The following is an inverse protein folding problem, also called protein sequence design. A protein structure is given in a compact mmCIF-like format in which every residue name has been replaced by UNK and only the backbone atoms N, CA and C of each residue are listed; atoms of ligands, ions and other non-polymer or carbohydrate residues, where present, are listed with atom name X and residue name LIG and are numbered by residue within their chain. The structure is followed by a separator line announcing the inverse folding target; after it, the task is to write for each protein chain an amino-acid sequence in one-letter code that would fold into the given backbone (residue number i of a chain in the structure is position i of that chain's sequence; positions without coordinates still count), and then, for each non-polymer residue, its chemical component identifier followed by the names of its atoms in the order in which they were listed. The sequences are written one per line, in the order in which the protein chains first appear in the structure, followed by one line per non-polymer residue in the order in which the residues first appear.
data_IF_254523136373
#
_entry.id   IF_254523136373
#
_cell.length_a   1.000
_cell.length_b   1.000
_cell.length_c   1.000
_cell.angle_alpha   90.00
_cell.angle_beta   90.00
_cell.angle_gamma   90.00
#
_symmetry.space_group_name_H-M   'P 1'
#
loop_
_entity.id
_entity.type
_entity.pdbx_description
1 polymer ?
#
# COMPACT_ATOMS: atom_id res chain seq x y z
N UNK A 1 6.04 -9.97 12.56
CA UNK A 1 5.56 -11.55 11.73
C UNK A 1 4.78 -10.71 10.36
N UNK A 2 5.02 -11.73 9.23
CA UNK A 2 4.84 -11.13 7.51
C UNK A 2 3.69 -11.66 7.26
N UNK A 3 2.67 -10.95 6.65
CA UNK A 3 1.11 -11.40 6.45
C UNK A 3 1.02 -11.62 5.09
N UNK A 4 -0.13 -12.37 4.95
CA UNK A 4 -0.58 -12.79 3.78
C UNK A 4 -2.01 -11.62 3.86
N UNK A 5 -2.04 -11.53 2.56
CA UNK A 5 -3.44 -10.18 2.58
C UNK A 5 -5.01 -10.79 2.72
N UNK A 6 -4.98 -12.68 2.19
CA UNK A 6 -6.00 -13.72 2.22
C UNK A 6 -6.52 -14.39 3.69
N UNK A 7 -6.77 -13.63 4.66
CA UNK A 7 -7.52 -13.63 5.73
C UNK A 7 -8.91 -13.47 5.20
N UNK A 8 -9.91 -14.44 6.26
CA UNK A 8 -11.54 -14.21 6.08
C UNK A 8 -11.78 -12.47 6.85
N UNK A 9 -11.06 -12.27 7.91
CA UNK A 9 -11.29 -11.02 8.57
C UNK A 9 -9.69 -10.59 9.51
N UNK A 10 -9.19 -9.85 8.31
CA UNK A 10 -7.77 -9.32 8.78
C UNK A 10 -7.59 -8.51 10.00
N UNK A 11 -8.23 -7.43 10.23
CA UNK A 11 -8.46 -6.59 11.27
C UNK A 11 -8.35 -7.50 13.02
N UNK A 12 -9.36 -8.88 12.69
CA UNK A 12 -9.31 -9.86 13.79
C UNK A 12 -8.29 -10.26 13.88
N UNK A 13 -7.39 -11.28 13.09
CA UNK A 13 -6.09 -11.65 12.91
C UNK A 13 -4.70 -11.00 13.52
N UNK A 14 -5.44 -9.47 13.00
CA UNK A 14 -4.45 -8.36 13.77
C UNK A 14 -4.14 -8.69 14.84
N UNK A 15 -5.82 -8.35 15.76
CA UNK A 15 -5.74 -8.01 16.84
C UNK A 15 -5.46 -9.21 17.51
N UNK A 16 -5.76 -10.25 17.41
CA UNK A 16 -5.48 -11.59 18.06
C UNK A 16 -3.61 -11.72 18.19
N UNK A 17 -2.84 -11.63 16.43
CA UNK A 17 -1.98 -11.47 16.90
C UNK A 17 -1.03 -10.49 17.94
N UNK A 18 -2.00 -9.06 18.12
CA UNK A 18 -1.58 -8.27 19.21
C UNK A 18 -1.58 -8.40 20.44
N UNK A 19 -2.75 -9.21 20.50
CA UNK A 19 -2.87 -9.97 22.14
C UNK A 19 -1.92 -11.09 22.09
N UNK A 20 -1.08 -11.72 21.62
CA UNK A 20 0.30 -12.88 21.86
C UNK A 20 0.99 -11.75 21.60
N UNK A 21 1.09 -10.50 21.76
CA UNK A 21 2.50 -9.62 22.28
C UNK A 21 3.50 -9.42 21.36
N UNK A 22 2.87 -9.88 19.90
CA UNK A 22 3.99 -9.32 18.28
C UNK A 22 4.63 -8.18 18.34
N UNK A 23 5.64 -8.16 18.38
CA UNK A 23 6.37 -6.77 18.49
C UNK A 23 5.98 -6.02 17.00
N UNK A 24 5.47 -6.81 15.63
CA UNK A 24 5.11 -5.78 14.76
C UNK A 24 4.44 -6.85 13.34
N UNK A 25 3.78 -6.31 12.64
CA UNK A 25 3.28 -6.62 11.52
C UNK A 25 3.62 -6.21 10.08
N UNK A 26 4.18 -7.33 9.09
CA UNK A 26 4.57 -6.63 8.22
C UNK A 26 3.86 -6.77 7.00
N UNK A 27 3.18 -6.10 6.39
CA UNK A 27 1.99 -5.84 5.71
C UNK A 27 2.30 -5.72 3.69
N UNK A 28 2.20 -6.38 2.80
CA UNK A 28 1.87 -7.57 2.63
C UNK A 28 2.64 -9.11 1.92
N UNK A 29 2.65 -10.05 2.15
CA UNK A 29 3.65 -11.32 1.83
C UNK A 29 2.55 -11.02 -0.29
N UNK A 30 3.85 -11.40 -1.33
CA UNK A 30 3.30 -11.66 -2.77
C UNK A 30 3.53 -13.21 -2.56
N UNK A 31 2.61 -14.04 -2.55
CA UNK A 31 3.04 -15.45 -3.09
C UNK A 31 3.16 -15.35 -4.78
N UNK A 32 4.21 -16.11 -4.56
CA UNK A 32 4.64 -16.29 -6.23
C UNK A 32 3.67 -17.18 -7.24
N UNK A 33 2.78 -16.65 -7.76
CA UNK A 33 1.64 -17.11 -8.22
C UNK A 33 2.27 -18.07 -9.43
N UNK A 34 2.31 -19.19 -9.71
CA UNK A 34 2.86 -20.19 -10.98
C UNK A 34 1.55 -19.48 -12.31
N UNK A 35 2.55 -19.97 -13.14
CA UNK A 35 1.89 -19.61 -14.71
C UNK A 35 2.09 -20.93 -15.53
N UNK A 36 1.24 -21.05 -16.51
CA UNK A 36 1.63 -22.35 -17.09
C UNK A 36 2.31 -22.02 -18.43
N UNK A 37 2.98 -22.54 -18.77
CA UNK A 37 3.84 -22.49 -20.34
C UNK A 37 3.16 -23.28 -21.24
N UNK A 38 2.48 -22.78 -22.05
CA UNK A 38 1.55 -23.69 -22.89
C UNK A 38 2.52 -24.12 -24.13
N UNK A 39 3.70 -23.78 -24.28
CA UNK A 39 4.52 -24.60 -25.40
C UNK A 39 4.93 -25.73 -24.64
N UNK A 40 5.62 -25.88 -23.44
CA UNK A 40 6.40 -26.70 -22.36
C UNK A 40 4.75 -28.03 -22.18
N UNK A 41 3.69 -27.69 -21.63
CA UNK A 41 2.63 -28.00 -21.20
C UNK A 41 2.86 -27.72 -19.64
N UNK A 42 3.68 -27.62 -19.12
CA UNK A 42 4.32 -27.14 -17.92
C UNK A 42 3.87 -26.15 -16.61
N UNK A 43 3.52 -26.48 -15.44
CA UNK A 43 3.80 -25.19 -14.45
C UNK A 43 5.27 -24.32 -14.47
N UNK A 44 5.35 -23.04 -14.92
CA UNK A 44 6.42 -22.49 -15.06
C UNK A 44 6.37 -21.54 -13.28
N UNK A 45 7.43 -21.18 -12.80
CA UNK A 45 7.13 -20.02 -11.99
C UNK A 45 7.61 -18.84 -12.47
N UNK A 46 6.88 -17.99 -12.13
CA UNK A 46 6.67 -16.68 -12.70
C UNK A 46 6.73 -15.64 -11.91
N UNK A 47 7.83 -14.93 -11.92
CA UNK A 47 8.40 -14.11 -10.52
C UNK A 47 7.88 -12.74 -11.41
N UNK A 48 6.41 -12.25 -10.89
CA UNK A 48 6.37 -10.97 -11.34
C UNK A 48 6.51 -9.80 -9.84
N UNK A 49 7.29 -8.98 -10.14
CA UNK A 49 7.34 -8.18 -9.73
C UNK A 49 6.11 -6.80 -8.81
N UNK A 50 6.62 -6.12 -8.23
CA UNK A 50 5.39 -5.80 -7.37
C UNK A 50 5.08 -4.39 -8.36
N UNK A 51 4.28 -3.50 -8.32
CA UNK A 51 3.68 -2.24 -8.99
C UNK A 51 3.08 -1.57 -8.46
N UNK A 52 3.31 -0.12 -8.56
CA UNK A 52 2.60 1.18 -7.72
C UNK A 52 1.61 1.19 -7.14
N UNK A 53 0.22 -0.13 -7.77
CA UNK A 53 -0.62 -0.32 -7.45
C UNK A 53 -0.62 -1.02 -6.30
N UNK A 54 -0.07 -2.03 -6.25
CA UNK A 54 0.09 -2.77 -5.03
C UNK A 54 0.25 -2.27 -3.48
N UNK A 55 0.84 -1.04 -3.68
CA UNK A 55 0.49 -0.23 -2.60
C UNK A 55 -0.84 0.06 -1.71
N UNK A 56 -1.76 -0.02 -2.42
CA UNK A 56 -2.74 0.69 -2.03
C UNK A 56 -3.42 -0.59 -1.16
N UNK A 57 -2.95 -1.74 -1.39
CA UNK A 57 -3.66 -3.04 0.22
C UNK A 57 -3.13 -2.59 1.36
N UNK A 58 -1.69 -2.59 1.39
CA UNK A 58 -0.95 -2.56 2.86
C UNK A 58 -1.02 -0.85 3.41
N UNK A 59 -1.53 -0.02 2.43
CA UNK A 59 -1.84 1.25 3.02
C UNK A 59 -3.08 1.63 3.22
N UNK A 60 -4.18 0.70 2.58
CA UNK A 60 -5.68 0.81 3.43
C UNK A 60 -5.45 0.32 4.55
N UNK A 61 -5.12 -0.88 4.55
CA UNK A 61 -5.00 -1.91 6.41
C UNK A 61 -3.73 -1.27 7.26
N UNK A 62 -2.73 -0.83 6.65
CA UNK A 62 -1.92 -0.05 7.93
C UNK A 62 -2.50 1.57 8.52
N UNK A 63 -3.71 1.81 7.86
CA UNK A 63 -4.48 3.16 7.86
C UNK A 63 -5.48 2.65 9.02
N UNK A 64 -6.23 1.67 8.85
CA UNK A 64 -7.12 1.03 9.53
C UNK A 64 -6.78 0.48 11.12
N UNK A 65 -5.20 -0.56 11.67
CA UNK A 65 -4.77 -0.68 12.32
C UNK A 65 -4.06 0.16 13.24
N UNK A 66 -3.28 1.39 12.69
CA UNK A 66 -2.84 2.66 13.31
C UNK A 66 -3.98 3.05 14.29
N UNK A 67 -3.28 2.67 15.42
CA UNK A 67 -3.62 3.57 16.38
C UNK A 67 -4.89 2.03 17.44
N UNK A 68 -4.94 0.99 16.67
CA UNK A 68 -6.01 0.16 16.78
C UNK A 68 -5.08 -1.08 17.73
N UNK A 69 -4.10 -1.27 17.26
CA UNK A 69 -3.28 -2.50 17.38
C UNK A 69 -1.91 -1.28 17.94
N UNK A 70 -0.97 -2.24 19.03
CA UNK A 70 -0.18 -2.16 19.44
C UNK A 70 1.22 -2.07 18.91
N UNK A 71 1.72 -3.19 17.85
CA UNK A 71 2.40 -3.79 17.03
C UNK A 71 2.93 -2.88 16.26
N UNK A 72 3.84 -2.45 16.15
CA UNK A 72 4.48 -1.98 14.91
C UNK A 72 4.21 -2.20 13.56
N UNK A 73 3.62 -1.31 12.70
CA UNK A 73 3.49 -1.84 11.47
C UNK A 73 4.26 -1.50 10.35
N UNK A 74 4.91 -2.49 9.51
CA UNK A 74 5.47 -2.55 8.39
C UNK A 74 5.24 -2.53 7.08
N UNK A 75 5.51 -1.30 5.91
CA UNK A 75 4.64 -1.18 4.64
C UNK A 75 5.99 -2.19 3.69
N UNK A 76 5.30 -3.18 2.51
CA UNK A 76 6.04 -3.97 1.88
C UNK A 76 4.91 -3.80 0.50
N UNK A 77 5.57 -3.90 -0.77
CA UNK A 77 5.07 -4.17 -2.07
C UNK A 77 4.68 -2.45 -2.29
N UNK A 78 5.17 -2.31 -3.85
CA UNK A 78 4.75 -1.32 -4.66
C UNK A 78 5.43 0.38 -4.05
N UNK A 79 6.46 0.06 -3.43
CA UNK A 79 7.09 1.01 -3.25
C UNK A 79 8.12 1.60 -3.78
N UNK A 80 8.15 2.37 -4.48
CA UNK A 80 9.17 3.00 -5.66
C UNK A 80 9.95 4.56 -5.48
N UNK A 81 9.38 4.91 -4.94
CA UNK A 81 9.55 6.35 -5.00
C UNK A 81 9.31 6.90 -3.67
N UNK A 82 9.76 8.81 -3.18
CA UNK A 82 9.77 9.07 -2.12
C UNK A 82 8.29 9.45 -1.29
N UNK A 83 7.58 9.57 -2.53
CA UNK A 83 6.05 9.66 -2.21
C UNK A 83 5.20 8.70 -1.68
N UNK A 84 5.48 7.33 -2.21
CA UNK A 84 4.84 6.19 -1.66
C UNK A 84 5.05 6.31 -0.24
N UNK A 85 6.59 6.19 0.11
CA UNK A 85 7.54 6.14 1.36
C UNK A 85 6.21 6.88 2.67
N UNK A 86 6.65 8.28 1.83
CA UNK A 86 5.44 9.03 2.95
C UNK A 86 4.31 8.88 2.96
N UNK A 87 3.61 8.44 1.82
CA UNK A 87 2.17 8.30 1.94
C UNK A 87 1.70 6.82 2.96
N UNK A 88 2.69 5.69 2.92
CA UNK A 88 2.31 4.81 3.90
C UNK A 88 2.71 5.35 5.51
N UNK A 89 3.74 6.07 5.87
CA UNK A 89 4.15 6.68 6.86
C UNK A 89 2.71 7.71 7.38
N UNK A 90 2.50 8.46 6.41
CA UNK A 90 1.05 9.20 6.70
C UNK A 90 0.21 7.92 7.42
N UNK A 91 -0.25 6.70 6.47
CA UNK A 91 -1.31 5.98 7.05
C UNK A 91 -1.21 5.34 8.86
N UNK A 92 0.18 5.06 8.95
CA UNK A 92 0.92 4.66 10.09
C UNK A 92 1.94 3.83 10.23
N UNK A 93 2.15 3.83 9.35
CA UNK A 93 3.47 2.66 8.80
C UNK A 93 4.79 3.15 9.33
N UNK A 94 5.48 2.32 10.53
CA UNK A 94 6.70 2.53 11.62
C UNK A 94 7.83 2.77 10.32
N UNK A 95 7.87 1.38 9.17
CA UNK A 95 9.19 1.15 8.19
C UNK A 95 8.51 0.64 6.62
N UNK A 96 9.26 1.16 5.87
CA UNK A 96 8.93 0.80 4.60
C UNK A 96 9.93 0.09 3.89
N UNK A 97 9.64 -1.32 3.09
CA UNK A 97 10.31 -2.17 2.73
C UNK A 97 10.50 -2.40 0.96
N UNK A 98 11.71 -1.83 0.42
CA UNK A 98 12.04 -1.92 -1.23
C UNK A 98 12.48 -3.20 -1.49
N UNK A 99 11.83 -4.12 -3.04
CA UNK A 99 12.04 -5.18 -3.27
C UNK A 99 11.93 -4.55 -4.59
N UNK A 100 10.79 -4.49 -5.33
CA UNK A 100 10.89 -4.52 -7.02
C UNK A 100 11.29 -3.08 -7.02
N UNK A 101 11.66 -2.35 -6.52
CA UNK A 101 12.41 -1.49 -7.23
C UNK A 101 13.60 -1.05 -6.98
N UNK A 102 14.20 -2.32 -6.27
CA UNK A 102 15.30 -2.09 -6.09
C UNK A 102 15.84 -3.67 -7.21
N UNK A 103 15.48 -4.39 -7.73
CA UNK A 103 15.05 -5.24 -8.52
C UNK A 103 15.54 -4.68 -10.08
N UNK A 104 14.80 -3.95 -10.16
CA UNK A 104 14.52 -2.53 -11.32
C UNK A 104 15.57 -1.88 -11.64
N UNK A 105 15.88 -0.45 -10.58
CA UNK A 105 16.91 0.11 -10.71
C UNK A 105 18.11 0.18 -10.05
N UNK A 106 18.81 -1.02 -9.51
CA UNK A 106 19.56 -0.64 -8.65
C UNK A 106 19.69 -0.80 -7.38
N UNK A 107 20.95 -1.09 -6.19
CA UNK A 107 20.69 -0.49 -4.94
C UNK A 107 20.76 0.97 -4.87
N UNK A 108 21.68 1.39 -5.95
CA UNK A 108 21.38 2.86 -5.63
C UNK A 108 20.73 3.82 -5.36
N UNK A 109 19.15 3.13 -5.97
CA UNK A 109 17.75 3.09 -5.97
C UNK A 109 17.51 4.07 -4.84
N UNK A 110 18.01 3.84 -3.49
CA UNK A 110 17.89 3.94 -2.00
C UNK A 110 18.03 4.97 -1.84
N UNK A 111 19.35 5.54 -2.15
CA UNK A 111 20.09 6.88 -1.92
C UNK A 111 19.11 7.77 -2.73
N UNK A 112 18.55 7.76 -3.88
CA UNK A 112 17.61 8.55 -4.60
C UNK A 112 16.66 8.88 -3.66
N UNK A 113 15.81 7.45 -3.15
CA UNK A 113 14.30 7.94 -2.54
C UNK A 113 14.82 9.19 -1.06
N UNK A 114 16.11 8.40 -0.64
CA UNK A 114 16.47 8.79 0.36
C UNK A 114 16.45 10.60 0.32
N UNK A 115 17.01 10.96 -0.86
CA UNK A 115 17.07 12.33 -1.14
C UNK A 115 15.61 13.22 -1.58
N UNK A 116 15.02 12.46 -2.49
CA UNK A 116 13.76 13.31 -2.35
C UNK A 116 13.28 13.04 -1.58
N UNK A 117 12.99 12.27 -0.32
CA UNK A 117 12.44 12.14 0.59
C UNK A 117 12.96 13.26 1.65
N UNK A 118 14.01 13.97 1.85
CA UNK A 118 14.37 14.89 3.02
C UNK A 118 14.33 16.13 1.96
N UNK A 119 14.45 16.14 0.82
CA UNK A 119 13.64 17.63 0.13
C UNK A 119 12.25 17.64 -0.09
N UNK A 120 11.67 16.47 -0.02
CA UNK A 120 10.22 16.44 0.23
C UNK A 120 10.04 17.04 1.98
N UNK A 121 10.33 16.69 2.48
CA UNK A 121 10.08 17.23 4.00
C UNK A 121 10.59 18.30 4.05
N UNK A 122 12.02 19.33 3.87
CA UNK A 122 12.35 20.62 3.89
C UNK A 122 11.25 21.25 2.96
N UNK A 123 10.68 21.34 1.85
CA UNK A 123 9.79 21.88 1.18
C UNK A 123 8.13 21.74 1.53
N UNK A 124 8.29 21.00 2.62
CA UNK A 124 6.67 21.28 3.17
C UNK A 124 7.05 21.06 5.04
N UNK A 125 7.98 21.50 5.45
CA UNK A 125 8.70 22.07 6.27
C UNK A 125 8.39 21.39 7.53
N UNK A 126 8.47 20.17 7.32
CA UNK A 126 8.70 18.74 8.60
C UNK A 126 10.06 18.45 8.79
N UNK A 127 10.43 18.47 9.88
CA UNK A 127 11.43 18.41 10.24
C UNK A 127 12.34 16.19 10.54
N UNK A 128 10.84 15.66 10.69
CA UNK A 128 10.69 14.63 10.11
C UNK A 128 9.74 13.48 9.91
N UNK A 129 10.03 12.54 9.14
CA UNK A 129 8.74 11.47 9.44
C UNK A 129 7.83 11.19 10.21
N UNK A 130 8.91 11.10 11.71
CA UNK A 130 8.05 11.15 13.15
C UNK A 130 6.53 11.72 13.36
N UNK A 131 6.52 12.80 12.44
CA UNK A 131 5.84 14.46 12.56
C UNK A 131 4.69 13.58 12.01
N UNK A 132 5.07 12.97 10.98
CA UNK A 132 3.96 12.59 9.75
C UNK A 132 3.15 11.26 10.06
N UNK A 133 4.01 10.38 10.85
CA UNK A 133 3.41 9.00 11.50
C UNK A 133 1.79 9.22 11.61
N UNK A 134 0.50 8.40 11.06
CA UNK A 134 -0.56 8.20 11.10
C UNK A 134 -1.07 9.52 10.77
N UNK A 135 -0.94 10.74 10.33
CA UNK A 135 -1.99 11.99 9.72
C UNK A 135 -3.54 11.96 9.25
N UNK A 136 -2.80 10.49 8.11
CA UNK A 136 -4.17 10.00 7.73
C UNK A 136 -4.11 8.52 8.11
N UNK A 137 -4.02 7.78 9.07
CA UNK A 137 -4.90 7.18 9.84
C UNK A 137 -6.54 6.98 9.67
N UNK A 138 -7.09 6.23 9.74
CA UNK A 138 -8.27 5.83 9.98
C UNK A 138 -8.79 7.04 11.31
N UNK A 139 -7.96 7.11 12.55
CA UNK A 139 -8.54 7.59 13.34
C UNK A 139 -8.15 9.38 13.61
N UNK A 140 -7.28 9.39 12.22
CA UNK A 140 -6.90 10.97 12.09
C UNK A 140 -7.37 11.84 11.06
N UNK A 141 -7.63 10.90 9.95
CA UNK A 141 -8.50 11.22 8.90
C UNK A 141 -9.71 12.30 9.02
N UNK A 142 -9.77 13.51 8.40
CA UNK A 142 -11.05 14.15 8.54
C UNK A 142 -12.16 13.92 7.87
N UNK A 143 -12.32 12.59 7.47
CA UNK A 143 -13.21 11.52 6.77
C UNK A 143 -12.72 10.09 6.86
N UNK A 144 -13.19 9.72 8.45
CA UNK A 144 -12.81 8.01 8.74
C UNK A 144 -13.77 7.40 7.65
N UNK A 145 -14.76 7.63 7.07
CA UNK A 145 -15.07 6.51 5.79
C UNK A 145 -14.41 6.17 4.59
N UNK A 146 -13.36 7.20 4.78
CA UNK A 146 -12.32 7.37 3.59
C UNK A 146 -11.63 5.70 3.51
N UNK A 147 -11.61 4.98 4.62
CA UNK A 147 -10.95 3.65 4.92
C UNK A 147 -11.99 2.69 4.96
N UNK A 148 -13.45 3.36 4.44
CA UNK A 148 -14.37 2.23 4.56
C UNK A 148 -15.06 2.05 2.94
N UNK A 149 -16.38 1.32 2.98
CA UNK A 149 -16.94 1.00 1.54
C UNK A 149 -17.12 2.71 0.91
N UNK A 150 -17.03 3.75 1.32
CA UNK A 150 -17.80 5.01 0.92
C UNK A 150 -16.54 5.57 -0.18
N UNK A 151 -15.51 4.88 0.00
CA UNK A 151 -14.36 5.76 -0.95
C UNK A 151 -14.28 4.66 -2.19
N UNK A 152 -14.82 3.60 -2.30
CA UNK A 152 -15.41 2.61 -2.98
C UNK A 152 -16.78 2.82 -4.20
N UNK A 153 -17.66 3.60 -3.25
CA UNK A 153 -18.57 4.21 -4.16
C UNK A 153 -18.17 5.12 -4.84
N UNK A 154 -17.21 6.03 -4.25
CA UNK A 154 -17.21 7.52 -4.63
C UNK A 154 -16.08 6.86 -5.91
N UNK A 155 -15.03 6.09 -5.81
CA UNK A 155 -14.31 5.75 -7.08
C UNK A 155 -15.08 5.37 -8.56
N UNK A 156 -15.91 4.50 -7.79
CA UNK A 156 -17.23 4.22 -8.66
C UNK A 156 -18.00 5.58 -9.29
N UNK A 157 -18.64 6.09 -8.52
CA UNK A 157 -19.12 7.17 -9.49
C UNK A 157 -18.60 8.05 -9.91
N UNK A 158 -17.49 8.01 -9.54
CA UNK A 158 -15.97 9.08 -10.83
C UNK A 158 -16.20 8.77 -11.76
N UNK A 159 -15.96 7.39 -11.97
CA UNK A 159 -15.54 6.54 -13.39
C UNK A 159 -17.11 6.51 -13.98
N UNK A 160 -18.21 6.30 -13.34
CA UNK A 160 -19.28 6.77 -14.27
C UNK A 160 -19.53 7.88 -14.92
N UNK A 161 -19.33 9.24 -13.97
CA UNK A 161 -19.45 10.35 -14.82
C UNK A 161 -18.34 10.68 -15.58
N UNK A 162 -17.55 9.90 -16.16
CA UNK A 162 -16.55 10.36 -17.20
C UNK A 162 -16.97 9.56 -18.15
N UNK A 163 -18.24 9.05 -17.81
CA UNK A 163 -18.27 7.88 -19.30
C UNK A 163 -19.86 8.98 -20.47
N UNK A 164 -19.79 9.67 -19.42
CA UNK A 164 -21.67 10.50 -20.24
C UNK A 164 -21.19 11.49 -21.23
N UNK A 165 -20.60 11.08 -22.40
CA UNK A 165 -20.25 11.91 -23.38
C UNK A 165 -19.75 11.29 -24.75
N UNK A 166 -19.63 9.65 -25.22
CA UNK A 166 -19.61 9.36 -26.17
C UNK A 166 -20.47 8.25 -26.98
N UNK A 167 -22.37 9.12 -26.49
CA UNK A 167 -22.83 8.15 -27.28
C UNK A 167 -22.85 8.69 -29.05
N UNK A 168 -22.23 8.17 -29.74
CA UNK A 168 -22.34 8.20 -31.44
C UNK A 168 -23.78 8.04 -31.62
N UNK A 169 -24.56 9.10 -32.13
CA UNK A 169 -25.59 9.18 -32.90
C UNK A 169 -25.63 7.85 -33.68
N UNK A 170 -25.80 6.89 -33.59
CA UNK A 170 -26.65 5.70 -34.77
C UNK A 170 -27.87 6.04 -35.36
N UNK A 171 -28.25 6.97 -35.64
CA UNK A 171 -29.47 7.06 -36.63
C UNK A 171 -28.98 7.57 -38.15
N UNK A 172 -28.57 6.91 -38.94
CA UNK A 172 -28.79 6.96 -40.69
C UNK A 172 -28.84 5.56 -41.49
#
# INVERSE_FOLDING_TARGET
MKLSPYFGSFANIAAGLDALNVDGLVLFNRFYQPDIDLEKMAVAPNLTLSTPADMRLPLHWIGILYGNIRANLAATSGIYQAHDVIKLVMAGADVTMLCSALMRHGITHIQRIEMDLVAWLEQHQHNSLRELKGRMSQQNCPDPSAFERDQYVRGLSSYTSGCDGRHGDWSK
#
